data_IF_554859272535
#
_entry.id   IF_554859272535
#
_cell.length_a   1.000
_cell.length_b   1.000
_cell.length_c   1.000
_cell.angle_alpha   90.00
_cell.angle_beta   90.00
_cell.angle_gamma   90.00
#
_symmetry.space_group_name_H-M   'P 1'
#
loop_
_entity.id
_entity.type
_entity.pdbx_description
1 polymer ?
#
# COMPACT_ATOMS: atom_id res chain seq x y z
N UNK A 1 10.99 -16.50 12.57
CA UNK A 1 10.15 -17.24 11.25
C UNK A 1 9.10 -15.71 11.72
N UNK A 2 9.48 -15.03 10.38
CA UNK A 2 8.16 -14.13 10.05
C UNK A 2 7.03 -14.62 9.37
N UNK A 3 5.93 -14.44 10.10
CA UNK A 3 4.26 -15.14 9.38
C UNK A 3 3.67 -14.24 8.77
N UNK A 4 3.56 -14.40 7.40
CA UNK A 4 2.94 -13.80 6.20
C UNK A 4 1.74 -14.39 5.73
N UNK A 5 0.86 -13.06 6.12
CA UNK A 5 -0.59 -13.72 5.34
C UNK A 5 -0.74 -13.20 4.33
N UNK A 6 -1.50 -13.79 3.03
CA UNK A 6 -1.99 -13.06 1.52
C UNK A 6 -3.28 -13.01 1.21
N UNK A 7 -3.34 -12.00 1.05
CA UNK A 7 -4.80 -11.44 0.29
C UNK A 7 -4.68 -11.18 -1.35
N UNK A 8 -4.89 -11.89 -2.16
CA UNK A 8 -5.24 -11.60 -3.73
C UNK A 8 -6.04 -12.40 -4.30
N UNK A 9 -6.86 -11.91 -5.39
CA UNK A 9 -7.93 -12.74 -5.84
C UNK A 9 -7.99 -13.54 -7.01
N UNK A 10 -5.98 -13.25 -7.07
CA UNK A 10 -5.46 -14.48 -8.37
C UNK A 10 -5.00 -16.01 -7.46
N UNK A 11 -5.58 -16.83 -7.96
CA UNK A 11 -4.98 -18.13 -7.74
C UNK A 11 -3.11 -18.17 -7.98
N UNK A 12 -3.03 -17.72 -9.53
CA UNK A 12 -1.73 -18.07 -9.55
C UNK A 12 -0.65 -17.05 -8.59
N UNK A 13 -1.20 -16.00 -8.44
CA UNK A 13 -0.61 -15.08 -7.81
C UNK A 13 -0.18 -15.25 -6.31
N UNK A 14 -1.22 -16.08 -5.69
CA UNK A 14 -0.95 -16.97 -4.15
C UNK A 14 -0.27 -17.82 -4.63
N UNK A 15 0.07 -18.59 -5.15
CA UNK A 15 0.55 -20.02 -5.21
C UNK A 15 2.17 -19.49 -5.68
N UNK A 16 2.46 -18.21 -6.58
CA UNK A 16 3.75 -17.76 -6.53
C UNK A 16 4.08 -17.24 -5.39
N UNK A 17 3.60 -16.54 -4.76
CA UNK A 17 3.95 -15.85 -3.63
C UNK A 17 4.31 -16.66 -2.68
N UNK A 18 3.21 -17.49 -2.52
CA UNK A 18 3.71 -18.84 -1.12
C UNK A 18 4.79 -19.22 -1.78
N UNK A 19 5.19 -19.55 -2.29
CA UNK A 19 6.48 -20.56 -3.07
C UNK A 19 7.99 -19.47 -3.10
N UNK A 20 7.46 -18.48 -3.31
CA UNK A 20 8.54 -17.63 -3.25
C UNK A 20 9.20 -17.42 -1.48
N UNK A 21 7.73 -17.12 -0.88
CA UNK A 21 7.74 -16.43 0.49
C UNK A 21 8.56 -17.66 1.24
N UNK A 22 7.84 -19.14 1.63
CA UNK A 22 8.88 -19.88 1.93
C UNK A 22 9.39 -20.97 1.27
N UNK A 23 10.24 -20.17 0.24
CA UNK A 23 11.63 -20.35 -0.13
C UNK A 23 12.74 -19.51 0.63
N UNK A 24 12.45 -18.42 1.42
CA UNK A 24 13.16 -18.09 2.25
C UNK A 24 13.52 -18.74 3.64
N UNK A 25 14.57 -18.91 3.99
CA UNK A 25 14.42 -19.41 5.47
C UNK A 25 14.04 -18.29 6.57
N UNK A 26 13.83 -17.32 6.72
CA UNK A 26 13.01 -16.32 8.09
C UNK A 26 11.69 -16.26 7.63
N UNK A 27 10.84 -16.97 6.43
CA UNK A 27 9.85 -16.45 5.96
C UNK A 27 8.83 -17.77 6.10
N UNK A 28 7.64 -17.60 6.34
CA UNK A 28 6.58 -18.32 5.84
C UNK A 28 4.99 -18.04 5.86
N UNK A 29 4.48 -18.67 4.76
CA UNK A 29 2.78 -18.41 4.42
C UNK A 29 1.86 -18.75 5.78
N UNK A 30 2.08 -17.90 6.51
CA UNK A 30 0.86 -18.83 7.75
C UNK A 30 -0.69 -18.41 7.22
N UNK A 31 -1.12 -18.12 6.04
CA UNK A 31 -2.83 -18.01 5.66
C UNK A 31 -2.40 -17.43 4.11
N UNK A 32 -3.45 -17.67 3.09
CA UNK A 32 -3.41 -17.15 1.81
C UNK A 32 -4.98 -17.62 1.73
N UNK A 33 -5.63 -16.54 0.92
CA UNK A 33 -7.21 -16.01 1.34
C UNK A 33 -7.64 -15.76 -0.58
N UNK A 34 -8.73 -16.02 -0.96
CA UNK A 34 -8.75 -15.12 -2.09
C UNK A 34 -9.98 -14.33 -2.49
N UNK A 35 -10.49 -14.27 -0.71
CA UNK A 35 -10.97 -13.05 -1.04
C UNK A 35 -10.94 -12.50 0.92
N UNK A 36 -11.38 -11.64 1.21
CA UNK A 36 -11.61 -11.08 2.15
C UNK A 36 -12.50 -12.23 3.91
N UNK A 37 -13.66 -12.68 3.09
CA UNK A 37 -13.70 -13.47 3.85
C UNK A 37 -13.39 -14.53 4.23
N UNK A 38 -12.72 -15.20 3.37
CA UNK A 38 -12.27 -16.37 3.00
C UNK A 38 -10.22 -15.91 4.57
N UNK A 39 -9.98 -14.83 4.31
CA UNK A 39 -9.21 -14.32 5.04
C UNK A 39 -9.26 -14.32 6.20
N UNK A 40 -10.52 -13.66 6.85
CA UNK A 40 -11.25 -13.21 7.96
C UNK A 40 -11.39 -14.24 8.95
N UNK A 41 -11.51 -15.65 8.55
CA UNK A 41 -11.96 -17.29 9.01
C UNK A 41 -10.61 -17.22 9.32
N UNK A 42 -9.26 -17.85 8.05
CA UNK A 42 -8.27 -17.78 8.36
C UNK A 42 -7.45 -17.00 9.44
N UNK A 43 -7.84 -15.87 9.66
CA UNK A 43 -7.15 -14.86 10.42
C UNK A 43 -7.72 -14.85 11.54
N UNK A 44 -8.54 -16.00 12.01
CA UNK A 44 -9.40 -16.32 13.38
C UNK A 44 -8.18 -17.32 13.84
N UNK A 45 -7.56 -17.34 15.34
CA UNK A 45 -6.29 -17.91 15.99
C UNK A 45 -5.13 -17.96 15.42
N UNK A 46 -4.96 -17.22 14.23
CA UNK A 46 -3.43 -16.49 13.82
C UNK A 46 -3.32 -15.14 13.71
N UNK A 47 -1.92 -14.70 13.88
CA UNK A 47 -1.48 -13.85 14.34
C UNK A 47 -0.38 -13.47 13.70
N UNK A 48 -0.53 -13.35 12.30
CA UNK A 48 0.55 -12.97 11.08
C UNK A 48 1.49 -11.47 11.50
N UNK A 49 2.27 -11.57 11.14
CA UNK A 49 3.13 -10.41 11.58
C UNK A 49 2.98 -9.35 10.51
N UNK A 50 2.57 -9.79 9.28
CA UNK A 50 2.55 -8.93 7.89
C UNK A 50 1.79 -9.87 7.54
N UNK A 51 1.11 -8.23 6.58
CA UNK A 51 -0.40 -8.94 6.04
C UNK A 51 0.00 -8.23 4.65
N UNK A 52 0.16 -9.09 3.38
CA UNK A 52 0.08 -8.62 1.60
C UNK A 52 -0.85 -8.65 1.04
N UNK A 53 -1.35 -7.22 0.61
CA UNK A 53 -3.20 -7.51 -0.04
C UNK A 53 -2.94 -6.60 -1.46
N UNK A 54 -3.67 -7.66 -2.33
CA UNK A 54 -3.74 -6.55 -3.82
C UNK A 54 -4.64 -5.40 -3.62
N UNK A 55 -4.36 -4.42 -4.15
CA UNK A 55 -5.45 -3.20 -4.37
C UNK A 55 -6.08 -3.01 -4.45
N UNK A 56 -6.56 -4.68 -5.84
CA UNK A 56 -7.30 -4.49 -7.16
C UNK A 56 -7.72 -5.75 -6.74
N UNK A 57 -9.04 -6.05 -5.72
CA UNK A 57 -9.61 -7.75 -5.62
C UNK A 57 -11.24 -7.27 -6.33
N UNK A 58 -11.58 -8.32 -6.75
CA UNK A 58 -12.73 -8.46 -7.68
C UNK A 58 -13.94 -7.66 -6.78
N UNK A 59 -14.58 -7.23 -5.90
CA UNK A 59 -15.38 -6.82 -5.39
C UNK A 59 -15.12 -5.55 -4.11
N UNK A 60 -13.87 -5.57 -3.67
CA UNK A 60 -13.56 -4.41 -2.90
C UNK A 60 -12.24 -3.91 -3.18
N UNK A 61 -11.72 -3.00 -2.62
CA UNK A 61 -10.16 -2.29 -2.98
C UNK A 61 -9.82 -2.55 -1.60
N UNK A 62 -8.14 -3.20 -1.97
CA UNK A 62 -7.44 -3.32 -1.14
C UNK A 62 -7.01 -2.07 0.60
N UNK A 63 -7.13 -1.26 -0.11
CA UNK A 63 -7.31 0.16 0.82
C UNK A 63 -8.64 -0.07 1.95
N UNK A 64 -9.57 -0.25 1.82
CA UNK A 64 -10.83 -0.90 2.68
C UNK A 64 -10.57 -1.97 3.42
N UNK A 65 -9.66 -2.99 3.16
CA UNK A 65 -9.62 -4.19 3.64
C UNK A 65 -8.19 -3.72 4.51
N UNK A 66 -7.34 -2.92 3.95
CA UNK A 66 -6.06 -2.40 5.02
C UNK A 66 -6.73 -1.57 6.06
N UNK A 67 -7.77 -0.49 6.10
CA UNK A 67 -7.98 0.37 6.98
C UNK A 67 -8.85 -0.52 7.97
N UNK A 68 -9.28 -1.66 7.42
CA UNK A 68 -10.43 -2.58 8.35
C UNK A 68 -9.47 -3.33 9.13
N UNK A 69 -8.09 -3.82 8.83
CA UNK A 69 -6.91 -4.75 9.49
C UNK A 69 -6.31 -3.88 10.89
N UNK A 70 -6.39 -2.93 10.17
CA UNK A 70 -5.60 -1.82 10.63
C UNK A 70 -6.34 -1.22 11.58
N UNK A 71 -8.01 -0.99 11.87
CA UNK A 71 -8.94 -0.70 13.10
C UNK A 71 -8.44 -1.47 13.88
N UNK A 72 -8.17 -2.80 14.09
CA UNK A 72 -7.90 -4.18 15.17
C UNK A 72 -6.98 -3.78 15.99
N UNK A 73 -7.45 -3.86 17.33
CA UNK A 73 -6.22 -4.30 18.14
C UNK A 73 -5.13 -4.89 17.77
N UNK A 74 -3.71 -3.93 17.46
CA UNK A 74 -2.69 -4.73 17.58
C UNK A 74 -2.78 -5.86 15.88
N UNK A 75 -2.64 -4.52 15.09
CA UNK A 75 -2.70 -5.18 13.62
C UNK A 75 -1.42 -5.38 13.39
N UNK A 76 -1.57 -6.61 12.18
CA UNK A 76 -0.45 -7.11 11.31
C UNK A 76 0.43 -5.58 10.43
N UNK A 77 1.32 -5.68 10.40
CA UNK A 77 1.76 -4.22 8.90
C UNK A 77 1.34 -4.84 7.90
N UNK A 78 1.02 -4.06 7.27
CA UNK A 78 0.30 -3.98 6.32
C UNK A 78 1.07 -3.37 4.61
N UNK A 79 1.03 -4.29 3.46
CA UNK A 79 1.77 -4.07 2.19
C UNK A 79 0.39 -3.94 1.26
N UNK A 80 0.36 -3.04 0.76
CA UNK A 80 -0.10 -3.20 -0.53
C UNK A 80 0.50 -3.45 -1.89
N UNK A 81 0.17 -4.95 -2.41
CA UNK A 81 1.04 -5.31 -3.45
C UNK A 81 -0.64 -4.93 -4.55
N UNK A 82 0.48 -4.01 -5.68
CA UNK A 82 -0.23 -3.61 -6.80
C UNK A 82 0.64 -3.25 -8.22
N UNK A 83 0.10 -3.87 -9.33
CA UNK A 83 0.53 -3.48 -10.41
C UNK A 83 0.18 -1.95 -10.69
N UNK A 84 -0.32 -1.29 -10.02
CA UNK A 84 -0.75 0.15 -10.67
C UNK A 84 0.23 0.91 -9.18
N UNK A 85 1.28 0.75 -8.15
CA UNK A 85 1.74 1.14 -7.66
C UNK A 85 2.47 2.34 -7.79
N UNK A 86 2.30 3.83 -7.70
CA UNK A 86 2.61 5.07 -8.15
C UNK A 86 2.27 5.62 -7.05
N UNK A 87 2.65 7.16 -7.44
CA UNK A 87 2.39 8.21 -5.90
C UNK A 87 0.96 8.48 -5.58
N UNK A 88 0.25 8.10 -6.71
CA UNK A 88 -1.21 8.38 -5.99
C UNK A 88 -1.68 7.91 -5.15
N UNK A 89 -1.53 5.98 -5.20
CA UNK A 89 -2.00 5.10 -4.66
C UNK A 89 -0.73 4.93 -3.34
N UNK A 90 0.54 5.32 -3.17
CA UNK A 90 1.38 5.55 -1.83
C UNK A 90 0.28 6.43 -0.80
N UNK A 91 -0.03 7.26 -1.65
CA UNK A 91 -0.93 8.64 -0.83
C UNK A 91 -2.50 8.23 -0.51
N UNK A 92 -2.83 7.45 -0.59
CA UNK A 92 -3.95 6.84 -0.72
C UNK A 92 -3.76 5.76 0.51
N UNK A 93 -2.79 4.96 -0.17
CA UNK A 93 -2.20 3.77 1.24
C UNK A 93 -1.76 3.91 2.20
N UNK A 94 -1.09 5.47 2.18
CA UNK A 94 -1.06 6.57 3.87
C UNK A 94 -1.79 6.70 5.01
N UNK A 95 -2.91 7.33 3.70
CA UNK A 95 -4.19 7.36 4.22
C UNK A 95 -4.79 6.10 4.76
N UNK A 96 -4.81 5.12 4.42
CA UNK A 96 -5.32 4.24 4.90
C UNK A 96 -4.39 3.38 6.38
N UNK A 97 -3.43 3.92 6.21
CA UNK A 97 -2.03 3.58 7.32
C UNK A 97 -1.76 2.18 7.26
N UNK A 98 -1.38 2.04 5.46
CA UNK A 98 -0.58 0.62 5.21
C UNK A 98 1.05 1.05 6.01
N UNK A 99 1.76 -0.14 5.59
CA UNK A 99 3.11 0.16 5.63
C UNK A 99 3.72 0.28 4.59
N UNK A 100 3.30 -0.61 3.88
CA UNK A 100 3.96 -0.42 2.75
C UNK A 100 3.48 -0.89 0.91
N UNK A 101 3.86 0.06 0.17
CA UNK A 101 3.61 -0.11 -1.15
C UNK A 101 4.62 -0.95 -1.96
N UNK A 102 4.26 -2.09 -3.10
CA UNK A 102 5.07 -2.71 -3.82
C UNK A 102 4.34 -2.94 -5.04
N UNK A 103 5.38 -2.43 -5.83
CA UNK A 103 4.65 -3.04 -7.08
C UNK A 103 4.74 -4.49 -7.79
N UNK A 104 3.23 -5.25 -8.19
CA UNK A 104 3.85 -6.11 -8.57
C UNK A 104 5.17 -6.56 -10.00
N UNK A 105 4.86 -5.21 -10.59
CA UNK A 105 5.82 -5.59 -12.22
C UNK A 105 7.66 -5.27 -11.48
N UNK A 106 7.77 -5.05 -10.06
CA UNK A 106 9.18 -5.02 -10.22
C UNK A 106 10.00 -6.68 -9.33
N UNK A 107 11.04 -6.05 -9.33
CA UNK A 107 11.91 -7.25 -8.62
C UNK A 107 11.22 -8.03 -7.36
N UNK A 108 11.36 -9.15 -7.64
CA UNK A 108 10.69 -10.16 -6.37
C UNK A 108 11.09 -9.45 -5.15
N UNK A 109 12.52 -9.47 -5.27
CA UNK A 109 13.86 -9.08 -4.03
C UNK A 109 13.17 -7.73 -3.65
N UNK A 110 11.89 -6.92 -3.75
CA UNK A 110 11.63 -5.69 -3.35
C UNK A 110 10.59 -6.54 -2.78
N UNK A 111 9.80 -7.20 -2.92
CA UNK A 111 8.50 -7.60 -2.35
C UNK A 111 9.43 -8.20 -0.79
N UNK A 112 10.20 -9.25 -1.08
CA UNK A 112 11.13 -9.57 0.07
C UNK A 112 11.78 -9.04 1.48
N UNK A 113 12.08 -7.98 0.85
CA UNK A 113 12.91 -6.90 1.51
C UNK A 113 11.63 -5.71 2.39
N UNK A 114 11.08 -5.36 1.87
CA UNK A 114 9.36 -4.79 2.35
C UNK A 114 9.01 -5.89 3.24
N UNK A 115 8.80 -7.27 3.33
CA UNK A 115 8.54 -7.79 4.52
C UNK A 115 8.97 -8.09 5.56
N UNK A 116 10.39 -7.94 5.36
CA UNK A 116 11.37 -7.48 6.25
C UNK A 116 11.35 -6.14 6.93
N UNK A 117 11.54 -4.95 6.49
CA UNK A 117 11.19 -3.98 7.04
C UNK A 117 10.56 -3.19 7.71
N UNK A 118 8.96 -4.16 6.81
CA UNK A 118 7.51 -3.66 7.57
C UNK A 118 7.58 -4.23 9.30
N UNK A 119 8.24 -5.31 8.96
CA UNK A 119 7.96 -5.97 10.49
C UNK A 119 9.02 -6.00 11.21
N UNK A 120 10.05 -4.52 11.02
CA UNK A 120 10.52 -4.28 11.93
C UNK A 120 10.17 -2.31 11.77
N UNK A 121 9.08 -2.19 12.04
CA UNK A 121 8.30 -0.94 12.03
C UNK A 121 8.79 -0.27 11.43
N UNK A 122 9.67 -0.09 9.97
CA UNK A 122 10.06 0.52 8.93
C UNK A 122 9.23 0.66 7.49
N UNK A 123 8.90 1.79 7.47
CA UNK A 123 7.33 2.03 6.41
C UNK A 123 8.34 1.95 4.80
N UNK A 124 7.77 1.19 3.92
CA UNK A 124 8.25 0.79 2.34
C UNK A 124 7.17 1.99 2.02
N UNK A 125 7.44 2.87 1.52
CA UNK A 125 6.48 4.32 0.93
C UNK A 125 7.75 5.01 -0.25
N UNK A 126 7.35 4.74 -1.45
CA UNK A 126 7.75 5.80 -1.99
C UNK A 126 7.50 7.11 -1.92
N UNK A 127 8.54 8.62 -2.45
CA UNK A 127 7.82 9.80 -2.35
C UNK A 127 6.83 10.06 -3.14
N UNK A 128 6.07 11.11 -2.62
CA UNK A 128 4.60 11.44 -3.41
C UNK A 128 5.13 12.68 -3.63
N UNK A 129 4.90 13.62 -5.31
CA UNK A 129 5.31 14.61 -5.54
C UNK A 129 4.27 15.31 -5.39
N UNK A 130 4.97 16.73 -5.27
CA UNK A 130 4.07 18.16 -4.44
C UNK A 130 2.73 17.83 -5.06
N UNK A 131 2.59 17.69 -6.57
CA UNK A 131 1.77 18.00 -7.72
C UNK A 131 0.61 17.16 -7.09
N UNK A 132 0.97 15.77 -7.29
CA UNK A 132 -0.04 14.59 -6.58
C UNK A 132 -0.79 14.60 -5.35
N UNK A 133 0.54 15.66 -4.48
CA UNK A 133 -0.19 15.91 -3.19
C UNK A 133 -0.89 16.86 -3.32
N UNK A 134 -1.29 18.26 -3.84
CA UNK A 134 -1.81 19.45 -3.87
C UNK A 134 -3.36 18.69 -4.60
N UNK A 135 -3.17 17.96 -5.92
CA UNK A 135 -4.40 17.67 -6.47
C UNK A 135 -5.07 16.77 -5.18
N UNK A 136 -4.49 16.03 -4.65
CA UNK A 136 -5.14 15.10 -3.52
C UNK A 136 -5.54 15.40 -2.29
N UNK A 137 -5.05 16.86 -1.85
CA UNK A 137 -5.41 17.66 -1.04
C UNK A 137 -7.20 18.60 -1.89
N UNK A 138 -6.92 18.90 -2.77
CA UNK A 138 -8.05 19.50 -3.88
C UNK A 138 -9.57 18.52 -3.96
N UNK A 139 -8.94 17.20 -3.01
CA UNK A 139 -10.45 16.55 -3.79
C UNK A 139 -11.17 16.68 -2.50
N UNK A 140 -10.67 16.82 -1.27
CA UNK A 140 -10.96 16.63 0.25
C UNK A 140 -11.23 17.55 1.14
N UNK A 141 -12.84 17.46 1.52
CA UNK A 141 -13.55 19.07 2.19
C UNK A 141 -12.41 19.00 3.58
N UNK A 142 -12.69 20.90 3.56
CA UNK A 142 -11.38 21.68 4.86
C UNK A 142 -11.91 20.80 5.69
N UNK A 143 -13.12 20.50 6.53
CA UNK A 143 -13.09 19.47 7.20
C UNK A 143 -11.99 17.99 7.54
N UNK A 144 -11.77 17.62 6.41
CA UNK A 144 -11.05 16.59 6.40
C UNK A 144 -9.91 16.57 6.34
N UNK A 145 -8.93 17.81 6.07
CA UNK A 145 -7.99 18.14 6.51
C UNK A 145 -7.39 18.14 7.31
N UNK A 146 -7.62 17.94 8.50
CA UNK A 146 -7.07 17.79 10.09
C UNK A 146 -6.74 16.34 10.12
N UNK A 147 -7.84 15.56 9.93
CA UNK A 147 -7.91 14.19 9.84
C UNK A 147 -6.64 13.26 8.83
N UNK A 148 -6.41 13.78 7.90
CA UNK A 148 -5.86 13.67 6.61
C UNK A 148 -4.24 13.97 6.90
N UNK A 149 -4.05 14.87 7.82
CA UNK A 149 -2.93 15.35 8.37
C UNK A 149 -2.00 14.18 9.16
N UNK A 150 -2.58 14.24 10.04
CA UNK A 150 -2.74 13.26 10.87
C UNK A 150 -2.58 12.00 10.58
N UNK A 151 -3.59 11.26 10.01
CA UNK A 151 -3.37 9.97 8.85
C UNK A 151 -2.16 9.68 8.45
N UNK A 152 -1.48 10.88 7.38
CA UNK A 152 -0.50 10.65 6.99
C UNK A 152 1.01 10.78 7.56
N UNK A 153 1.19 11.17 9.25
CA UNK A 153 2.06 11.21 10.25
C UNK A 153 1.65 9.95 10.94
N UNK A 154 0.68 9.03 10.89
CA UNK A 154 0.63 7.76 11.21
C UNK A 154 0.11 7.74 12.72
N UNK A 155 -0.85 8.46 12.80
CA UNK A 155 -1.27 9.05 14.02
C UNK A 155 -2.43 7.48 14.16
N UNK A 156 -2.46 7.31 15.23
CA UNK A 156 -3.57 6.20 16.19
C UNK A 156 -5.50 6.78 15.49
N UNK A 157 -6.38 6.26 15.30
CA UNK A 157 -7.56 6.38 15.12
C UNK A 157 -8.06 7.39 16.40
N UNK A 158 -7.37 6.06 17.50
CA UNK A 158 -7.95 7.06 19.09
C UNK A 158 -7.35 8.48 19.63
N UNK A 159 -6.00 8.62 19.11
CA UNK A 159 -5.04 9.97 19.01
C UNK A 159 -5.81 10.50 18.10
N UNK A 160 -5.96 10.66 17.51
CA UNK A 160 -6.77 11.49 15.96
C UNK A 160 -8.36 12.56 16.73
N UNK A 161 -9.21 11.12 16.85
CA UNK A 161 -9.85 11.51 17.94
C UNK A 161 -9.93 11.94 19.38
N UNK A 162 -9.32 11.88 20.17
CA UNK A 162 -9.08 12.66 20.90
C UNK A 162 -8.64 14.02 20.87
N UNK A 163 -7.42 14.27 20.24
CA UNK A 163 -7.05 15.33 19.40
C UNK A 163 -8.26 16.54 18.82
N UNK A 164 -8.60 16.14 18.01
CA UNK A 164 -9.54 16.86 17.38
C UNK A 164 -11.04 16.98 18.08
N UNK A 165 -11.24 16.29 19.14
CA UNK A 165 -12.48 16.18 20.16
C UNK A 165 -13.41 15.81 19.82
N UNK A 166 -13.54 14.90 19.14
CA UNK A 166 -14.19 14.05 17.84
C UNK A 166 -15.12 12.26 18.66
N UNK A 167 -16.02 11.53 17.90
CA UNK A 167 -15.67 10.38 18.13
C UNK A 167 -15.19 9.52 17.43
N UNK A 168 -14.61 8.37 17.93
CA UNK A 168 -13.90 7.49 17.43
C UNK A 168 -14.47 6.97 15.98
N UNK A 169 -15.58 6.78 16.27
CA UNK A 169 -16.69 5.89 14.82
C UNK A 169 -16.79 7.04 13.62
N UNK A 170 -16.79 8.66 14.33
CA UNK A 170 -17.04 9.74 13.17
C UNK A 170 -15.26 9.63 13.05
N UNK A 171 -14.32 9.82 13.21
CA UNK A 171 -12.65 9.78 12.96
C UNK A 171 -13.02 8.65 11.55
N UNK A 172 -13.21 7.62 12.05
CA UNK A 172 -13.34 6.74 11.23
C UNK A 172 -14.36 6.51 9.75
N UNK A 173 -15.47 7.21 9.92
CA UNK A 173 -16.13 7.62 8.81
C UNK A 173 -15.41 8.78 8.17
N UNK A 174 -14.75 9.38 8.63
CA UNK A 174 -13.61 10.61 7.50
C UNK A 174 -12.69 9.98 7.24
N UNK A 175 -12.29 9.01 7.92
CA UNK A 175 -10.97 8.38 7.42
C UNK A 175 -11.35 7.48 5.68
N UNK A 176 -12.65 7.13 5.83
CA UNK A 176 -13.15 5.61 5.03
C UNK A 176 -13.35 7.06 3.87
N UNK A 177 -14.18 7.87 3.58
CA UNK A 177 -14.46 9.38 2.93
C UNK A 177 -13.07 9.51 2.52
N UNK A 178 -12.06 9.81 3.26
CA UNK A 178 -11.08 10.55 2.43
C UNK A 178 -10.23 9.77 1.47
N UNK A 179 -9.94 8.33 2.28
CA UNK A 179 -9.03 6.95 1.41
C UNK A 179 -10.12 7.08 0.14
N UNK A 180 -11.58 6.66 0.09
CA UNK A 180 -12.23 6.85 -0.66
C UNK A 180 -12.63 7.62 -2.14
N UNK A 181 -11.97 9.56 -1.69
CA UNK A 181 -11.68 10.44 -2.98
C UNK A 181 -9.98 9.70 -3.19
N UNK A 182 -9.20 9.55 -2.35
CA UNK A 182 -8.23 9.71 -2.61
C UNK A 182 -7.60 8.47 -3.43
N UNK A 183 -8.38 7.19 -3.69
CA UNK A 183 -8.17 6.22 -5.11
C UNK A 183 -7.98 6.58 -5.80
N UNK A 184 -6.82 6.18 -6.49
CA UNK A 184 -6.46 6.05 -8.25
C UNK A 184 -7.50 5.66 -8.90
N UNK A 185 -8.11 6.18 -10.01
CA UNK A 185 -8.82 5.98 -10.63
C UNK A 185 -8.37 4.96 -11.65
N UNK A 186 -8.54 3.82 -11.68
CA UNK A 186 -7.65 2.63 -12.51
C UNK A 186 -8.62 3.06 -13.90
N UNK A 187 -7.27 4.35 -14.74
CA UNK A 187 -7.80 4.47 -15.56
C UNK A 187 -7.23 3.26 -16.71
N UNK A 188 -8.20 2.95 -18.08
CA UNK A 188 -7.57 2.00 -18.92
C UNK A 188 -6.07 2.29 -19.56
N UNK A 189 -5.10 1.16 -19.52
CA UNK A 189 -3.89 1.40 -19.58
C UNK A 189 -3.31 2.54 -20.55
N UNK A 190 -3.94 3.49 -21.38
CA UNK A 190 -3.05 4.22 -22.01
C UNK A 190 -2.67 5.37 -21.36
N UNK A 191 -2.83 6.10 -20.05
CA UNK A 191 -2.29 7.37 -19.54
C UNK A 191 -1.32 6.79 -18.65
N UNK A 192 -0.72 5.66 -18.09
CA UNK A 192 0.47 5.31 -17.25
C UNK A 192 1.54 5.38 -18.38
N UNK A 193 1.21 5.01 -19.65
CA UNK A 193 2.62 4.93 -20.43
C UNK A 193 3.18 6.18 -20.83
N UNK A 194 2.32 6.86 -20.79
CA UNK A 194 2.66 8.82 -21.14
C UNK A 194 3.82 9.55 -19.71
N UNK A 195 3.43 8.81 -18.54
CA UNK A 195 4.51 9.37 -17.72
C UNK A 195 5.83 7.88 -17.85
N UNK A 196 5.71 6.87 -17.62
CA UNK A 196 7.08 5.96 -18.10
C UNK A 196 7.87 6.54 -19.33
N UNK A 197 7.46 6.84 -20.46
CA UNK A 197 8.18 7.53 -21.11
C UNK A 197 8.53 9.04 -21.33
N UNK A 198 8.43 9.68 -20.41
CA UNK A 198 9.18 10.93 -19.89
C UNK A 198 10.32 10.56 -18.94
N UNK A 199 10.56 9.49 -18.19
CA UNK A 199 11.67 8.89 -17.01
C UNK A 199 12.68 8.73 -18.36
N UNK A 200 12.65 8.31 -19.67
CA UNK A 200 13.55 7.56 -20.28
C UNK A 200 14.67 8.32 -21.19
N UNK A 201 13.69 9.87 -20.81
CA UNK A 201 15.06 10.57 -22.41
C UNK A 201 15.82 11.65 -21.40
N UNK A 202 16.38 11.35 -20.47
CA UNK A 202 17.74 12.20 -20.41
C UNK A 202 18.91 11.33 -19.86
N UNK A 203 18.69 10.34 -20.36
CA UNK A 203 20.09 9.50 -19.74
C UNK A 203 20.81 8.83 -21.02
N UNK A 204 20.95 9.24 -22.01
CA UNK A 204 21.89 9.45 -23.34
C UNK A 204 21.67 10.23 -23.79
N UNK A 205 23.23 10.77 -24.18
CA UNK A 205 23.98 11.90 -25.00
C UNK A 205 25.10 12.47 -24.39
N UNK A 206 26.49 11.71 -23.74
CA UNK A 206 27.43 12.11 -23.83
C UNK A 206 28.10 11.45 -24.84
N UNK A 207 28.43 11.30 -26.03
CA UNK A 207 29.61 10.60 -26.76
C UNK A 207 30.78 11.68 -26.81
N UNK A 208 31.67 10.85 -26.22
CA UNK A 208 33.19 11.45 -25.94
C UNK A 208 33.66 11.25 -27.34
N UNK A 209 33.90 12.50 -27.98
CA UNK A 209 34.69 12.58 -29.31
C UNK A 209 36.09 12.67 -29.00
N UNK A 210 37.35 11.43 -29.01
CA UNK A 210 38.27 11.19 -28.69
C UNK A 210 38.98 11.54 -29.93
N UNK A 211 39.64 12.35 -30.17
CA UNK A 211 40.17 12.77 -31.93
C UNK A 211 41.69 12.19 -31.38
N UNK A 212 42.34 11.22 -32.47
CA UNK A 212 43.64 10.74 -32.06
C UNK A 212 44.20 11.57 -32.98
N UNK A 213 45.72 11.73 -33.47
CA UNK A 213 46.73 12.61 -34.16
C UNK A 213 46.83 11.93 -35.30
#
# INVERSE_FOLDING_TARGET
MLRVALLDDHPAVLAGLRRLIDSEPDLTVAAAAASATELARALDGLRPDVLVIDYDLAREDGLSHCRRIKSRPQPPAVIIYSAYAGPALTLAARAAQADGVVDKAGPVAALLAALRSVANDEAVMSPVPRDVFEAAVARLDDDDLPVFAMLLDREPLDSIAETLRADEAEISRRTERIVGRLRPRLGTHADDRAVRDRGFLHASTTKSTVTRP
#
